data_IF_548014618766
#
_entry.id   IF_548014618766
#
_cell.length_a   1.000
_cell.length_b   1.000
_cell.length_c   1.000
_cell.angle_alpha   90.00
_cell.angle_beta   90.00
_cell.angle_gamma   90.00
#
_symmetry.space_group_name_H-M   'P 1'
#
loop_
_entity.id
_entity.type
_entity.pdbx_description
1 polymer ?
#
# COMPACT_ATOMS: atom_id res chain seq x y z
N UNK A 1 -94.29 34.55 22.39
CA UNK A 1 -93.20 33.96 21.57
C UNK A 1 -93.55 33.24 20.15
N UNK A 2 -93.93 33.89 19.37
CA UNK A 2 -93.84 33.49 17.97
C UNK A 2 -92.86 34.04 16.61
N UNK A 3 -91.86 34.99 17.08
CA UNK A 3 -91.30 35.55 16.07
C UNK A 3 -90.28 34.67 15.09
N UNK A 4 -90.42 33.40 15.47
CA UNK A 4 -89.67 32.55 14.59
C UNK A 4 -90.73 32.12 12.89
N UNK A 5 -92.03 31.72 13.47
CA UNK A 5 -92.85 31.60 12.22
C UNK A 5 -93.08 32.29 11.91
N UNK A 6 -93.56 33.68 11.82
CA UNK A 6 -94.02 34.79 11.63
C UNK A 6 -92.77 35.47 10.40
N UNK A 7 -91.44 35.01 10.73
CA UNK A 7 -90.02 35.17 9.63
C UNK A 7 -89.76 34.18 8.34
N UNK A 8 -90.81 32.79 8.86
CA UNK A 8 -91.13 32.01 8.41
C UNK A 8 -91.99 32.20 6.81
N UNK A 9 -93.10 32.70 7.14
CA UNK A 9 -94.17 33.10 6.41
C UNK A 9 -94.04 33.93 5.69
N UNK A 10 -93.19 35.03 6.17
CA UNK A 10 -92.31 36.56 5.37
C UNK A 10 -91.27 36.03 3.99
N UNK A 11 -90.68 34.67 4.55
CA UNK A 11 -89.74 34.40 3.49
C UNK A 11 -90.69 33.49 2.69
N UNK A 12 -91.72 32.85 2.39
CA UNK A 12 -92.47 31.87 1.93
C UNK A 12 -92.68 33.12 1.05
N UNK A 13 -93.30 34.68 0.98
CA UNK A 13 -93.76 35.32 0.01
C UNK A 13 -92.78 35.77 -0.82
N UNK A 14 -92.02 35.53 -0.72
CA UNK A 14 -90.64 35.71 -1.78
C UNK A 14 -90.38 34.72 -2.90
N UNK A 15 -90.72 33.53 -2.23
CA UNK A 15 -90.94 32.13 -3.17
C UNK A 15 -91.92 32.29 -4.25
N UNK A 16 -92.81 33.31 -4.34
CA UNK A 16 -93.70 33.18 -5.22
C UNK A 16 -93.84 34.36 -6.10
N UNK A 17 -93.47 33.57 -7.34
CA UNK A 17 -93.18 34.57 -8.62
C UNK A 17 -91.58 34.42 -8.71
N UNK A 18 -91.70 34.53 -10.64
CA UNK A 18 -90.35 34.63 -10.74
C UNK A 18 -89.46 35.65 -10.67
N UNK A 19 -90.53 37.33 -10.57
CA UNK A 19 -89.46 38.15 -10.05
C UNK A 19 -88.74 38.42 -8.72
N UNK A 20 -89.41 38.08 -7.64
CA UNK A 20 -88.90 38.22 -6.58
C UNK A 20 -87.54 37.14 -6.24
N UNK A 21 -88.13 35.81 -6.88
CA UNK A 21 -86.84 34.95 -7.25
C UNK A 21 -85.47 35.32 -7.24
N UNK A 22 -85.52 36.15 -8.51
CA UNK A 22 -84.50 36.36 -9.15
C UNK A 22 -84.17 37.43 -8.26
N UNK A 23 -84.80 38.24 -7.76
CA UNK A 23 -84.34 39.65 -6.58
C UNK A 23 -83.35 39.31 -5.76
N UNK A 24 -84.28 38.02 -5.07
CA UNK A 24 -83.08 37.13 -3.88
C UNK A 24 -81.71 36.22 -4.67
N UNK A 25 -81.64 36.06 -5.88
CA UNK A 25 -80.60 35.22 -6.25
C UNK A 25 -80.07 36.45 -6.75
N UNK A 26 -79.61 37.78 -6.98
CA UNK A 26 -79.26 38.85 -6.93
C UNK A 26 -78.49 38.94 -5.71
N UNK A 27 -79.34 39.54 -4.85
CA UNK A 27 -79.33 39.83 -3.81
C UNK A 27 -77.75 38.74 -2.97
N UNK A 28 -77.90 37.33 -3.26
CA UNK A 28 -77.08 36.40 -2.61
C UNK A 28 -76.28 36.26 -3.53
N UNK A 29 -76.29 36.80 -4.58
CA UNK A 29 -75.32 36.02 -5.79
C UNK A 29 -74.16 37.02 -5.54
N UNK A 30 -74.58 38.68 -5.35
CA UNK A 30 -73.95 39.80 -5.54
C UNK A 30 -72.70 39.77 -4.71
N UNK A 31 -72.75 39.33 -3.18
CA UNK A 31 -72.04 38.97 -2.69
C UNK A 31 -71.46 38.24 -2.35
N UNK A 32 -71.64 37.09 -2.90
CA UNK A 32 -70.81 35.42 -3.33
C UNK A 32 -70.43 35.56 -4.20
N UNK A 33 -70.56 36.96 -5.42
CA UNK A 33 -69.46 36.79 -6.74
C UNK A 33 -68.50 37.85 -6.08
N UNK A 34 -68.02 38.80 -5.21
CA UNK A 34 -67.48 40.08 -4.81
C UNK A 34 -66.54 39.16 -3.65
N UNK A 35 -67.01 37.97 -2.94
CA UNK A 35 -66.43 37.34 -1.96
C UNK A 35 -65.26 36.41 -3.01
N UNK A 36 -66.20 35.37 -3.71
CA UNK A 36 -65.04 34.78 -4.96
C UNK A 36 -64.43 35.12 -5.66
N UNK A 37 -64.54 36.77 -6.09
CA UNK A 37 -63.50 37.79 -7.41
C UNK A 37 -62.54 37.83 -6.19
N UNK A 38 -62.87 37.96 -4.67
CA UNK A 38 -62.00 38.49 -3.95
C UNK A 38 -61.05 37.30 -3.03
N UNK A 39 -61.87 36.03 -2.70
CA UNK A 39 -60.76 35.07 -3.18
C UNK A 39 -59.78 34.43 -4.17
N UNK A 40 -60.99 34.54 -4.93
CA UNK A 40 -59.84 34.42 -6.13
C UNK A 40 -58.54 35.17 -6.51
N UNK A 41 -58.92 36.88 -6.29
CA UNK A 41 -57.06 37.13 -6.21
C UNK A 41 -56.67 37.14 -5.35
N UNK A 42 -57.08 37.05 -4.12
CA UNK A 42 -56.35 36.58 -2.70
C UNK A 42 -55.85 35.57 -2.40
N UNK A 43 -56.07 34.08 -3.06
CA UNK A 43 -55.84 32.98 -2.80
C UNK A 43 -54.13 32.46 -3.77
N UNK A 44 -54.10 33.41 -4.51
CA UNK A 44 -52.72 33.48 -5.06
C UNK A 44 -52.01 34.55 -5.54
N UNK A 45 -51.49 35.36 -5.34
CA UNK A 45 -51.13 36.79 -5.04
C UNK A 45 -50.22 36.92 -5.61
N UNK A 46 -49.45 35.83 -5.77
CA UNK A 46 -47.75 35.66 -6.04
C UNK A 46 -47.46 34.95 -7.62
N UNK A 47 -48.69 33.99 -7.93
CA UNK A 47 -48.69 33.11 -9.21
C UNK A 47 -48.10 33.86 -10.58
N UNK A 48 -48.49 35.49 -10.19
CA UNK A 48 -48.29 36.39 -11.43
C UNK A 48 -46.98 37.36 -11.07
N UNK A 49 -46.35 37.12 -10.31
CA UNK A 49 -45.01 37.72 -10.19
C UNK A 49 -43.80 38.01 -11.29
N UNK A 50 -44.10 36.84 -12.23
CA UNK A 50 -43.37 36.45 -13.31
C UNK A 50 -43.36 37.18 -14.46
N UNK A 51 -44.79 38.35 -14.26
CA UNK A 51 -45.08 39.20 -14.86
C UNK A 51 -44.66 41.07 -14.68
N UNK A 52 -44.07 40.89 -13.03
CA UNK A 52 -43.91 42.11 -12.83
C UNK A 52 -42.26 42.27 -13.33
N UNK A 53 -41.92 43.43 -13.91
CA UNK A 53 -40.46 44.01 -14.59
C UNK A 53 -39.74 44.16 -13.44
N UNK A 54 -38.82 43.50 -13.17
CA UNK A 54 -37.52 43.96 -12.05
C UNK A 54 -36.27 44.24 -13.00
N UNK A 55 -35.68 45.33 -12.95
CA UNK A 55 -34.38 45.99 -13.45
C UNK A 55 -33.01 45.46 -12.39
N UNK A 56 -32.68 44.30 -13.27
CA UNK A 56 -30.95 43.53 -12.25
C UNK A 56 -29.88 44.49 -12.88
N UNK A 57 -29.13 44.98 -11.81
CA UNK A 57 -27.98 46.12 -12.45
C UNK A 57 -26.81 45.05 -12.16
N UNK A 58 -25.75 44.59 -12.44
CA UNK A 58 -24.78 43.94 -11.98
C UNK A 58 -23.24 44.11 -12.10
N UNK A 59 -23.08 44.91 -11.14
CA UNK A 59 -21.11 45.99 -11.21
C UNK A 59 -20.58 45.19 -10.68
N UNK A 60 -20.83 44.18 -9.79
CA UNK A 60 -19.69 42.89 -9.21
C UNK A 60 -18.53 42.87 -9.94
N UNK A 61 -17.38 42.63 -9.75
CA UNK A 61 -15.99 42.89 -10.82
C UNK A 61 -15.34 41.02 -10.07
N UNK A 62 -15.74 40.14 -9.18
CA UNK A 62 -15.81 39.47 -8.92
C UNK A 62 -14.52 39.57 -8.24
N UNK A 63 -13.65 38.64 -7.13
CA UNK A 63 -12.80 38.82 -6.35
C UNK A 63 -12.01 37.07 -5.99
N UNK A 64 -11.24 37.12 -5.69
CA UNK A 64 -10.47 35.63 -5.64
C UNK A 64 -10.20 35.22 -3.98
N UNK A 65 -10.49 34.23 -3.78
CA UNK A 65 -10.72 33.68 -2.28
C UNK A 65 -9.49 32.43 -2.22
N UNK A 66 -8.80 31.79 -1.84
CA UNK A 66 -7.94 30.34 -1.23
C UNK A 66 -7.78 30.34 -3.07
N UNK A 67 -6.96 31.09 -3.37
CA UNK A 67 -6.76 30.45 -4.76
C UNK A 67 -7.44 30.72 -5.91
N UNK A 68 -9.08 30.66 -5.56
CA UNK A 68 -10.27 30.37 -6.56
C UNK A 68 -10.35 31.58 -7.12
N UNK A 69 -11.17 31.88 -8.32
CA UNK A 69 -12.17 33.06 -8.62
C UNK A 69 -13.47 32.72 -7.87
N UNK A 70 -13.62 34.03 -7.26
CA UNK A 70 -14.98 34.06 -6.72
C UNK A 70 -15.99 34.83 -7.68
N UNK A 71 -17.10 34.45 -8.38
CA UNK A 71 -17.86 35.49 -9.05
C UNK A 71 -19.29 35.86 -8.35
N UNK A 72 -19.37 35.91 -7.27
CA UNK A 72 -20.78 35.59 -6.46
C UNK A 72 -21.53 36.92 -7.08
N UNK A 73 -21.79 37.97 -7.93
CA UNK A 73 -22.86 38.59 -8.00
C UNK A 73 -23.08 37.85 -9.74
N UNK A 74 -22.63 37.65 -10.58
CA UNK A 74 -22.88 36.74 -11.96
C UNK A 74 -23.41 35.57 -10.99
N UNK A 75 -23.30 34.75 -10.50
CA UNK A 75 -24.07 33.68 -10.10
C UNK A 75 -25.28 33.76 -9.33
N UNK A 76 -24.94 35.31 -8.83
CA UNK A 76 -26.42 35.26 -8.28
C UNK A 76 -27.72 36.13 -8.95
N UNK A 77 -27.21 36.30 -10.02
CA UNK A 77 -27.45 37.34 -11.62
C UNK A 77 -27.83 35.45 -12.48
N UNK A 78 -27.65 35.08 -12.87
CA UNK A 78 -27.57 33.82 -13.02
C UNK A 78 -28.87 33.11 -12.57
N UNK A 79 -28.96 33.15 -10.93
CA UNK A 79 -29.99 32.09 -10.12
C UNK A 79 -31.24 33.52 -10.45
N UNK A 80 -31.38 34.16 -10.34
CA UNK A 80 -31.84 35.34 -10.47
C UNK A 80 -33.25 34.88 -11.72
N UNK A 81 -32.37 35.33 -12.71
CA UNK A 81 -32.61 34.94 -14.17
C UNK A 81 -33.36 33.98 -14.55
N UNK A 82 -33.13 32.88 -13.89
CA UNK A 82 -33.16 31.66 -14.12
C UNK A 82 -34.28 31.00 -13.51
N UNK A 83 -34.78 31.70 -12.34
CA UNK A 83 -36.27 31.47 -11.13
C UNK A 83 -37.39 31.20 -11.45
N UNK A 84 -37.45 32.58 -12.53
CA UNK A 84 -38.70 32.56 -13.61
C UNK A 84 -40.10 33.44 -11.83
N UNK A 85 -39.23 33.36 -10.84
CA UNK A 85 -40.27 34.35 -10.27
C UNK A 85 -40.61 35.47 -10.22
N UNK A 86 -39.78 36.56 -10.63
CA UNK A 86 -39.84 37.73 -11.62
C UNK A 86 -39.22 38.28 -12.86
N UNK A 87 -40.38 38.89 -13.43
CA UNK A 87 -39.58 39.02 -15.24
C UNK A 87 -38.48 39.80 -14.50
N UNK A 88 -37.28 39.23 -14.34
CA UNK A 88 -35.93 39.85 -14.46
C UNK A 88 -35.42 40.09 -15.86
N UNK A 89 -34.89 41.66 -15.92
CA UNK A 89 -34.35 41.57 -17.24
C UNK A 89 -33.24 42.91 -16.53
N UNK A 90 -31.75 42.35 -17.09
CA UNK A 90 -30.13 42.45 -16.81
C UNK A 90 -30.61 43.86 -17.74
N UNK A 91 -29.90 45.01 -17.18
CA UNK A 91 -29.54 46.25 -17.65
C UNK A 91 -28.95 47.29 -17.28
N UNK A 92 -28.29 48.36 -17.72
CA UNK A 92 -27.12 49.02 -17.31
C UNK A 92 -28.11 49.99 -15.92
N UNK A 93 -27.34 50.55 -15.53
CA UNK A 93 -27.78 51.46 -14.23
C UNK A 93 -28.72 52.23 -14.28
N UNK A 94 -28.35 53.24 -15.99
CA UNK A 94 -28.98 54.24 -16.30
C UNK A 94 -30.68 54.01 -16.67
N UNK A 95 -30.44 52.56 -17.81
CA UNK A 95 -31.39 52.04 -18.13
C UNK A 95 -32.72 52.10 -16.95
N UNK A 96 -32.30 51.16 -16.16
CA UNK A 96 -32.85 50.68 -14.93
C UNK A 96 -33.44 51.63 -13.53
N UNK A 97 -32.66 53.39 -13.95
CA UNK A 97 -33.01 54.33 -13.25
C UNK A 97 -34.42 55.06 -13.89
N UNK A 98 -33.86 55.13 -15.26
CA UNK A 98 -34.89 55.63 -15.76
C UNK A 98 -36.62 54.69 -15.87
N UNK A 99 -35.77 53.46 -16.12
CA UNK A 99 -37.15 52.57 -16.18
C UNK A 99 -38.36 52.88 -14.77
N UNK A 100 -37.81 52.77 -13.83
CA UNK A 100 -38.18 53.13 -12.43
C UNK A 100 -38.67 54.16 -12.03
N UNK A 101 -38.37 55.58 -13.17
CA UNK A 101 -39.10 56.64 -12.33
C UNK A 101 -40.02 56.58 -13.84
N UNK A 102 -39.82 56.45 -14.73
CA UNK A 102 -41.20 56.04 -16.01
C UNK A 102 -42.06 54.88 -15.79
N UNK A 103 -41.84 54.28 -14.25
CA UNK A 103 -42.80 53.01 -13.87
C UNK A 103 -42.62 51.84 -14.86
N UNK A 104 -41.62 51.98 -15.92
CA UNK A 104 -41.53 50.71 -16.71
C UNK A 104 -41.16 49.29 -15.59
N UNK A 105 -40.35 49.52 -14.61
CA UNK A 105 -39.87 48.88 -13.76
C UNK A 105 -40.62 49.12 -12.68
N UNK A 106 -40.74 48.17 -11.51
CA UNK A 106 -41.52 48.16 -10.08
C UNK A 106 -40.58 48.55 -9.51
N UNK A 107 -39.25 48.06 -9.31
CA UNK A 107 -37.69 47.93 -8.53
C UNK A 107 -36.72 47.76 -9.21
N UNK A 108 -35.49 48.31 -8.94
CA UNK A 108 -33.92 47.99 -9.32
C UNK A 108 -33.31 47.26 -8.60
N UNK A 109 -33.06 46.24 -8.66
CA UNK A 109 -31.92 45.44 -7.66
C UNK A 109 -30.64 45.59 -8.22
N UNK A 110 -29.82 46.25 -7.60
CA UNK A 110 -28.14 46.45 -7.42
C UNK A 110 -27.17 45.39 -6.60
N UNK A 111 -26.50 44.76 -7.74
CA UNK A 111 -25.50 44.23 -7.21
C UNK A 111 -24.08 45.07 -7.35
N UNK A 112 -23.44 45.75 -6.13
CA UNK A 112 -22.57 46.51 -6.25
C UNK A 112 -20.86 46.01 -6.47
N UNK A 113 -19.79 46.73 -6.88
CA UNK A 113 -18.92 46.26 -7.57
C UNK A 113 -17.86 45.32 -6.34
N UNK A 114 -18.15 45.40 -5.37
CA UNK A 114 -17.11 45.35 -4.09
C UNK A 114 -17.85 43.81 -3.26
N UNK A 115 -19.09 43.39 -4.07
CA UNK A 115 -20.25 42.32 -3.52
C UNK A 115 -19.73 40.85 -3.56
N UNK A 116 -18.43 40.52 -4.69
CA UNK A 116 -17.89 38.84 -4.90
C UNK A 116 -16.67 39.23 -3.49
N UNK A 117 -16.20 40.47 -3.56
CA UNK A 117 -14.70 40.65 -2.48
C UNK A 117 -15.70 40.22 -1.17
N UNK A 118 -17.02 41.02 -1.23
CA UNK A 118 -17.49 40.97 0.89
C UNK A 118 -17.57 39.96 0.61
N UNK A 119 -18.13 38.65 -0.22
CA UNK A 119 -18.14 37.51 0.01
C UNK A 119 -16.82 36.31 0.21
N UNK A 120 -16.36 36.64 -0.39
CA UNK A 120 -14.80 36.00 -0.19
C UNK A 120 -13.92 36.15 0.75
N UNK A 121 -14.28 37.62 1.73
CA UNK A 121 -14.04 38.06 3.05
C UNK A 121 -14.38 36.76 3.68
N UNK A 122 -15.79 35.96 3.58
CA UNK A 122 -15.85 35.59 5.04
C UNK A 122 -15.01 34.63 5.52
N UNK A 123 -14.40 33.85 4.43
CA UNK A 123 -13.35 33.13 5.32
C UNK A 123 -11.98 33.73 5.96
N UNK A 124 -11.78 35.02 5.68
CA UNK A 124 -10.25 35.95 6.46
C UNK A 124 -11.00 36.20 7.28
N UNK A 125 -10.22 37.51 8.01
CA UNK A 125 -9.93 37.62 9.76
C UNK A 125 -11.26 38.56 9.90
N UNK A 126 -11.85 39.88 9.16
CA UNK A 126 -12.72 40.27 8.75
C UNK A 126 -14.20 40.43 7.94
N UNK A 127 -14.38 39.51 8.02
CA UNK A 127 -16.16 39.05 7.19
C UNK A 127 -16.52 40.08 7.23
N UNK A 128 -17.15 40.32 6.02
CA UNK A 128 -18.28 41.33 5.71
C UNK A 128 -19.30 40.91 4.77
N UNK A 129 -20.44 41.54 5.68
CA UNK A 129 -21.66 41.34 4.49
C UNK A 129 -21.97 41.59 3.19
N UNK A 130 -22.23 40.93 2.16
CA UNK A 130 -22.31 41.58 0.79
C UNK A 130 -23.82 42.32 0.88
N UNK A 131 -23.62 43.71 0.72
CA UNK A 131 -24.82 44.36 0.69
C UNK A 131 -25.69 44.60 -0.95
N UNK A 132 -26.49 44.39 -1.03
CA UNK A 132 -27.77 44.33 -2.23
C UNK A 132 -28.15 45.91 -2.12
N UNK A 133 -28.13 46.68 -2.96
CA UNK A 133 -29.41 48.29 -2.84
C UNK A 133 -30.59 47.60 -3.81
N UNK A 134 -31.19 47.72 -3.23
CA UNK A 134 -33.10 48.07 -3.72
C UNK A 134 -33.33 49.31 -3.96
N UNK A 135 -33.68 50.01 -5.20
CA UNK A 135 -34.49 51.18 -5.04
C UNK A 135 -35.72 51.34 -5.57
N UNK A 136 -36.84 51.61 -4.86
CA UNK A 136 -38.01 51.21 -5.14
C UNK A 136 -38.72 52.67 -5.73
N UNK A 137 -40.01 53.07 -5.89
CA UNK A 137 -40.72 54.34 -6.67
C UNK A 137 -42.14 54.41 -5.82
N UNK A 138 -41.76 54.54 -4.04
CA UNK A 138 -43.14 54.20 -3.41
C UNK A 138 -44.37 55.35 -3.44
N UNK A 139 -43.89 56.49 -4.18
CA UNK A 139 -44.81 57.45 -4.89
C UNK A 139 -45.51 56.94 -5.80
N UNK A 140 -45.60 55.99 -6.12
CA UNK A 140 -46.48 55.79 -7.59
C UNK A 140 -47.36 54.09 -7.07
N UNK A 141 -46.81 53.50 -6.13
CA UNK A 141 -47.80 52.02 -5.53
C UNK A 141 -47.09 51.73 -4.24
N UNK A 142 -48.50 51.50 -3.43
CA UNK A 142 -48.67 50.79 -1.96
C UNK A 142 -47.99 49.57 -1.96
N UNK A 143 -48.10 48.66 -3.26
CA UNK A 143 -47.96 47.47 -2.63
C UNK A 143 -46.18 47.35 -3.02
N UNK A 144 -45.87 48.18 -3.30
CA UNK A 144 -43.99 48.03 -3.21
C UNK A 144 -43.02 47.07 -1.98
N UNK A 145 -43.94 47.54 -1.49
CA UNK A 145 -43.10 47.14 0.61
C UNK A 145 -43.25 45.60 0.16
N UNK A 146 -44.65 45.01 -0.39
CA UNK A 146 -44.83 43.77 -0.15
C UNK A 146 -43.84 42.82 -1.31
N UNK A 147 -43.77 43.49 -2.47
CA UNK A 147 -42.96 42.98 -3.50
C UNK A 147 -41.55 42.80 -3.69
N UNK A 148 -41.02 43.95 -2.77
CA UNK A 148 -40.17 44.01 -2.32
C UNK A 148 -39.11 42.70 -1.59
N UNK A 149 -40.61 42.40 -0.19
CA UNK A 149 -39.82 41.49 1.19
C UNK A 149 -39.97 40.27 -0.01
N UNK A 150 -40.60 39.73 -1.40
CA UNK A 150 -40.91 39.31 -2.09
C UNK A 150 -39.35 38.71 -2.79
N UNK A 151 -38.96 40.01 -3.24
CA UNK A 151 -37.93 40.21 -3.94
C UNK A 151 -36.46 38.94 -3.27
N UNK A 152 -36.40 39.74 -2.01
CA UNK A 152 -35.52 39.47 -1.03
C UNK A 152 -35.68 38.41 -0.52
N UNK A 153 -36.53 38.06 -0.14
CA UNK A 153 -37.12 36.33 -0.07
C UNK A 153 -36.43 35.19 -1.25
N UNK A 154 -36.50 35.36 -2.67
CA UNK A 154 -36.16 34.97 -3.87
C UNK A 154 -34.93 35.26 -4.13
N UNK A 155 -34.05 36.21 -3.80
CA UNK A 155 -32.52 36.37 -3.47
C UNK A 155 -31.77 35.73 -2.76
N UNK A 156 -32.40 35.34 -1.54
CA UNK A 156 -31.93 34.83 -0.12
C UNK A 156 -32.08 32.73 -0.61
N UNK A 157 -33.13 32.35 -1.15
CA UNK A 157 -33.68 31.30 -1.48
C UNK A 157 -32.44 30.42 -2.72
N UNK A 158 -32.25 31.68 -3.73
CA UNK A 158 -31.51 32.00 -4.96
C UNK A 158 -29.61 31.36 -4.23
N UNK A 159 -29.00 32.62 -3.31
CA UNK A 159 -27.99 32.00 -3.07
C UNK A 159 -28.11 30.78 -2.06
N UNK A 160 -29.13 30.54 -1.24
CA UNK A 160 -29.10 29.24 -0.15
C UNK A 160 -28.88 28.23 -1.17
N UNK A 161 -29.58 28.07 -2.55
CA UNK A 161 -29.70 27.05 -3.28
C UNK A 161 -28.48 26.46 -3.82
N UNK A 162 -27.57 27.74 -4.25
CA UNK A 162 -26.39 27.51 -4.82
C UNK A 162 -25.48 27.14 -3.77
N UNK A 163 -25.04 27.81 -2.30
CA UNK A 163 -24.63 27.75 -1.38
C UNK A 163 -25.14 25.69 -0.61
N UNK A 164 -25.98 25.61 -0.92
CA UNK A 164 -26.05 24.35 -0.48
C UNK A 164 -25.62 22.93 -2.00
N UNK A 165 -25.41 23.18 -3.13
CA UNK A 165 -25.23 22.49 -3.99
C UNK A 165 -23.69 22.34 -3.83
N UNK A 166 -22.75 23.69 -3.87
CA UNK A 166 -21.20 23.35 -3.88
C UNK A 166 -21.14 22.51 -2.32
N UNK A 167 -21.73 23.13 -1.42
CA UNK A 167 -20.92 22.11 0.16
C UNK A 167 -21.33 20.91 -0.32
N UNK A 168 -22.55 20.33 -0.84
CA UNK A 168 -22.30 18.83 -1.20
C UNK A 168 -21.29 18.60 -1.96
N UNK A 169 -21.18 19.26 -3.05
CA UNK A 169 -19.80 19.10 -4.44
C UNK A 169 -18.92 18.79 -3.27
N UNK A 170 -18.19 19.65 -2.81
CA UNK A 170 -17.56 19.69 -1.74
C UNK A 170 -17.45 18.12 -0.92
N UNK A 171 -18.16 18.16 -0.39
CA UNK A 171 -18.64 16.67 0.50
C UNK A 171 -18.62 15.56 -0.08
N UNK A 172 -18.94 15.42 -1.29
CA UNK A 172 -18.43 14.24 -2.33
C UNK A 172 -17.27 14.09 -3.02
N UNK A 173 -16.61 15.12 -3.17
CA UNK A 173 -15.05 14.97 -3.30
C UNK A 173 -14.08 14.87 -2.72
N UNK A 174 -15.03 14.95 -1.24
CA UNK A 174 -13.98 15.06 0.16
C UNK A 174 -14.14 13.73 0.57
N UNK A 175 -15.18 12.83 0.24
CA UNK A 175 -15.45 11.15 0.38
C UNK A 175 -14.50 10.30 -0.37
N UNK A 176 -14.51 10.85 -1.97
CA UNK A 176 -13.85 10.48 -2.68
C UNK A 176 -12.33 10.30 -2.38
N UNK A 177 -11.81 11.36 -1.95
CA UNK A 177 -10.48 11.28 -1.38
C UNK A 177 -10.38 10.69 -0.15
N UNK A 178 -11.19 10.83 0.26
CA UNK A 178 -11.03 9.89 1.88
C UNK A 178 -10.68 8.24 1.51
N UNK A 179 -12.25 8.04 0.52
CA UNK A 179 -11.96 6.19 -0.13
C UNK A 179 -10.82 5.74 -0.56
N UNK A 180 -10.06 6.96 -1.26
CA UNK A 180 -8.95 6.67 -2.53
C UNK A 180 -7.71 6.40 -0.96
N UNK A 181 -7.81 7.69 -0.36
CA UNK A 181 -6.87 7.31 1.09
C UNK A 181 -6.86 6.22 1.99
N UNK A 182 -7.86 5.25 2.50
CA UNK A 182 -8.04 4.44 3.02
C UNK A 182 -7.54 3.29 2.22
N UNK A 183 -8.47 3.44 0.97
CA UNK A 183 -7.28 1.95 -0.16
C UNK A 183 -5.85 1.95 -0.16
N UNK A 184 -5.51 3.23 -0.10
CA UNK A 184 -3.59 3.30 0.16
C UNK A 184 -3.50 2.84 1.21
N UNK A 185 -3.87 3.45 2.28
CA UNK A 185 -3.20 2.45 3.32
C UNK A 185 -4.15 1.22 3.63
N UNK A 186 -5.05 0.79 3.24
CA UNK A 186 -5.38 -0.35 3.06
C UNK A 186 -3.71 -1.15 2.41
N UNK A 187 -3.67 -1.30 0.99
CA UNK A 187 -2.21 -1.35 0.26
C UNK A 187 -1.31 -1.57 1.00
N UNK A 188 -0.97 -0.25 1.91
CA UNK A 188 0.33 -0.14 2.24
C UNK A 188 0.11 -1.14 3.86
N UNK A 189 -0.91 -1.18 4.15
CA UNK A 189 -1.04 -2.00 5.52
C UNK A 189 -0.45 -3.64 4.85
N UNK A 190 -0.85 -4.23 4.19
CA UNK A 190 -1.34 -5.39 3.48
C UNK A 190 0.55 -5.55 2.98
N UNK A 191 1.37 -4.98 2.10
CA UNK A 191 2.66 -4.47 2.05
C UNK A 191 3.80 -4.97 3.29
N UNK A 192 3.21 -4.28 4.05
CA UNK A 192 4.02 -4.19 5.32
C UNK A 192 4.01 -5.82 5.91
N UNK A 193 2.16 -6.16 6.09
CA UNK A 193 2.50 -7.35 6.33
C UNK A 193 3.21 -8.58 5.73
N UNK A 194 3.11 -8.46 4.23
CA UNK A 194 4.05 -9.22 3.01
C UNK A 194 5.52 -9.37 3.05
N UNK A 195 5.69 -7.70 3.97
CA UNK A 195 7.44 -7.80 4.45
C UNK A 195 7.80 -8.31 5.34
N UNK A 196 6.98 -8.54 6.52
CA UNK A 196 6.91 -8.89 8.02
C UNK A 196 7.11 -10.48 7.87
N UNK A 197 6.29 -11.30 6.98
CA UNK A 197 6.48 -12.35 6.35
C UNK A 197 7.91 -12.87 5.82
N UNK A 198 8.36 -12.21 4.92
CA UNK A 198 9.77 -12.34 4.31
C UNK A 198 10.54 -11.95 5.22
N UNK A 199 10.70 -11.03 6.07
CA UNK A 199 11.04 -11.17 7.26
C UNK A 199 12.03 -12.07 8.18
N UNK A 200 10.61 -12.84 8.72
CA UNK A 200 10.37 -13.37 9.18
C UNK A 200 10.89 -15.27 8.62
N UNK A 201 10.81 -15.26 7.19
CA UNK A 201 11.06 -16.27 6.34
C UNK A 201 12.64 -16.20 6.30
N UNK A 202 13.06 -14.89 6.15
CA UNK A 202 14.71 -14.76 6.10
C UNK A 202 15.45 -14.98 7.42
N UNK A 203 14.78 -14.35 8.47
CA UNK A 203 15.29 -14.96 9.85
C UNK A 203 15.33 -16.38 9.74
N UNK A 204 14.45 -17.27 9.74
CA UNK A 204 14.45 -18.45 9.77
C UNK A 204 15.58 -19.13 8.52
N UNK A 205 15.90 -18.70 7.24
CA UNK A 205 17.18 -19.32 6.79
C UNK A 205 18.34 -18.78 6.96
N UNK A 206 18.44 -17.71 7.77
CA UNK A 206 19.62 -17.28 8.61
C UNK A 206 20.02 -18.45 9.71
N UNK A 207 18.90 -18.28 10.81
CA UNK A 207 19.25 -19.34 11.62
C UNK A 207 19.71 -21.03 11.06
N UNK A 208 19.18 -21.29 10.23
CA UNK A 208 19.31 -22.73 9.87
C UNK A 208 20.71 -22.54 9.16
N UNK A 209 21.04 -21.82 8.37
CA UNK A 209 22.61 -21.84 7.97
C UNK A 209 23.54 -21.23 9.12
N UNK A 210 23.33 -20.90 10.10
CA UNK A 210 24.33 -20.70 11.55
C UNK A 210 24.37 -22.53 12.20
N UNK A 211 23.42 -23.06 12.31
CA UNK A 211 23.07 -24.28 12.61
C UNK A 211 24.52 -25.51 11.86
N UNK A 212 23.80 -25.04 10.11
CA UNK A 212 25.01 -25.84 9.35
C UNK A 212 26.10 -25.04 9.51
N UNK A 213 26.46 -23.92 9.56
CA UNK A 213 27.44 -23.85 9.90
C UNK A 213 28.37 -24.23 11.07
N UNK A 214 27.63 -23.98 12.16
CA UNK A 214 28.34 -24.94 14.01
C UNK A 214 28.53 -26.01 13.54
N UNK A 215 27.60 -27.17 12.88
CA UNK A 215 27.98 -28.31 12.34
C UNK A 215 29.15 -28.58 11.56
N UNK A 216 29.30 -28.03 10.24
CA UNK A 216 30.35 -27.82 9.84
C UNK A 216 31.36 -27.42 10.19
N UNK A 217 31.56 -26.55 11.34
CA UNK A 217 32.65 -26.28 12.06
C UNK A 217 33.27 -27.38 13.07
N UNK A 218 31.91 -28.28 13.20
CA UNK A 218 32.55 -29.21 14.02
C UNK A 218 33.23 -30.09 13.57
N UNK A 219 32.41 -30.63 12.47
CA UNK A 219 33.23 -31.67 11.54
C UNK A 219 34.02 -31.12 11.33
N UNK A 220 34.65 -30.23 11.26
CA UNK A 220 36.44 -29.79 10.91
C UNK A 220 37.32 -29.96 11.92
N UNK A 221 36.65 -29.31 12.87
CA UNK A 221 37.39 -29.85 14.46
C UNK A 221 37.88 -31.31 14.26
N UNK A 222 36.70 -32.32 14.23
CA UNK A 222 36.68 -33.62 14.54
C UNK A 222 38.00 -33.92 13.35
N UNK A 223 37.70 -33.89 11.53
CA UNK A 223 38.92 -33.98 11.03
C UNK A 223 40.20 -33.36 11.41
N UNK A 224 40.46 -31.91 11.61
CA UNK A 224 41.62 -31.57 12.74
C UNK A 224 42.21 -32.72 13.60
N UNK A 225 41.10 -33.19 14.69
CA UNK A 225 42.01 -34.17 15.75
C UNK A 225 42.53 -35.12 15.00
N UNK A 226 41.62 -35.73 14.13
CA UNK A 226 41.96 -36.80 13.54
C UNK A 226 43.33 -37.11 11.97
N UNK A 227 43.78 -35.70 11.78
CA UNK A 227 44.75 -35.33 11.38
C UNK A 227 45.99 -35.09 12.20
N UNK A 228 45.90 -34.66 13.67
CA UNK A 228 46.93 -34.51 14.16
C UNK A 228 47.26 -36.42 14.77
N UNK A 229 46.31 -36.78 15.15
CA UNK A 229 46.43 -38.54 15.34
C UNK A 229 47.32 -38.79 14.58
N UNK A 230 46.79 -38.73 13.18
CA UNK A 230 47.31 -39.41 11.71
C UNK A 230 48.75 -38.89 11.67
N UNK A 231 49.45 -37.96 11.80
CA UNK A 231 50.80 -37.34 12.02
C UNK A 231 51.58 -37.87 12.99
N UNK A 232 50.85 -37.85 14.36
CA UNK A 232 51.63 -38.65 15.33
C UNK A 232 51.94 -40.08 14.93
N UNK A 233 51.03 -40.70 14.80
CA UNK A 233 51.22 -41.97 14.58
C UNK A 233 51.92 -42.26 13.29
N UNK A 234 52.31 -41.61 12.48
CA UNK A 234 53.26 -41.24 11.37
C UNK A 234 54.60 -41.33 11.54
N UNK A 235 54.18 -40.25 12.63
CA UNK A 235 55.91 -39.84 12.97
C UNK A 235 56.72 -40.87 14.01
N UNK A 236 55.71 -41.64 14.92
CA UNK A 236 55.62 -43.03 15.41
C UNK A 236 56.89 -44.41 14.61
N UNK A 237 55.81 -44.37 13.53
CA UNK A 237 55.86 -45.11 12.73
C UNK A 237 57.62 -44.94 11.78
N UNK A 238 57.94 -43.81 11.62
CA UNK A 238 59.22 -43.04 10.82
C UNK A 238 60.36 -43.34 12.01
N UNK A 239 60.13 -43.24 13.17
CA UNK A 239 60.91 -43.44 14.27
C UNK A 239 61.29 -45.43 14.38
N UNK A 240 60.43 -45.75 14.36
CA UNK A 240 60.48 -47.39 14.24
C UNK A 240 61.49 -47.60 13.32
N UNK A 241 61.09 -47.44 12.02
CA UNK A 241 61.57 -47.35 10.53
C UNK A 241 63.11 -46.83 10.91
N UNK A 242 63.11 -46.01 11.25
CA UNK A 242 64.28 -45.57 11.51
C UNK A 242 65.80 -46.42 12.23
N UNK A 243 65.18 -46.82 13.51
CA UNK A 243 65.46 -47.62 14.98
C UNK A 243 66.15 -49.12 13.95
N UNK A 244 64.96 -49.62 13.06
CA UNK A 244 64.93 -51.15 12.23
C UNK A 244 66.30 -50.92 11.24
N UNK A 245 65.99 -49.71 10.83
CA UNK A 245 67.44 -49.83 9.83
C UNK A 245 68.45 -49.61 10.35
N UNK A 246 68.87 -48.77 11.32
CA UNK A 246 70.06 -48.91 12.33
C UNK A 246 70.29 -50.58 12.86
N UNK A 247 69.28 -50.85 13.66
CA UNK A 247 69.25 -52.70 13.73
C UNK A 247 69.91 -53.46 12.46
N UNK A 248 69.17 -53.38 11.07
CA UNK A 248 69.49 -53.69 9.86
C UNK A 248 70.96 -53.37 9.52
N UNK A 249 71.16 -52.54 9.71
CA UNK A 249 72.59 -51.96 9.38
C UNK A 249 73.77 -52.67 10.50
N UNK A 250 73.52 -52.60 11.91
CA UNK A 250 74.53 -53.55 12.57
C UNK A 250 74.97 -54.80 12.28
N UNK A 251 73.65 -55.41 12.30
CA UNK A 251 73.20 -57.01 11.49
C UNK A 251 74.48 -57.14 10.85
N UNK A 252 73.75 -56.33 9.23
CA UNK A 252 74.94 -56.32 8.15
C UNK A 252 75.91 -56.31 8.58
N UNK A 253 76.24 -55.53 9.14
CA UNK A 253 78.43 -55.08 9.72
C UNK A 253 78.23 -56.72 10.48
N UNK A 254 77.46 -57.19 11.08
CA UNK A 254 78.27 -58.57 12.00
C UNK A 254 78.10 -59.99 11.12
N UNK A 255 77.04 -59.77 9.77
CA UNK A 255 77.02 -60.68 9.16
C UNK A 255 79.15 -60.73 8.42
N UNK A 256 79.06 -58.99 7.75
CA UNK A 256 80.42 -59.16 6.96
C UNK A 256 81.89 -59.37 7.98
N UNK A 257 81.63 -59.26 9.46
CA UNK A 257 82.71 -59.20 10.33
C UNK A 257 83.08 -60.92 10.42
N UNK A 258 82.29 -61.73 10.23
CA UNK A 258 81.56 -63.09 10.62
C UNK A 258 82.37 -63.46 9.38
N UNK A 259 81.83 -63.10 8.42
CA UNK A 259 82.06 -64.40 6.84
C UNK A 259 83.61 -63.73 6.89
N UNK A 260 84.27 -62.53 7.47
CA UNK A 260 85.27 -62.43 7.45
C UNK A 260 86.42 -63.02 8.35
N UNK A 261 86.12 -63.48 8.65
CA UNK A 261 86.39 -64.47 10.17
C UNK A 261 86.65 -65.75 10.06
N UNK A 262 85.45 -66.03 9.21
CA UNK A 262 85.20 -67.58 8.15
C UNK A 262 86.12 -66.98 7.27
N UNK A 263 86.50 -66.44 6.77
CA UNK A 263 87.52 -66.03 5.23
C UNK A 263 88.96 -66.40 6.13
N UNK A 264 88.88 -65.62 6.84
CA UNK A 264 90.41 -65.37 7.32
C UNK A 264 90.84 -67.01 8.03
N UNK A 265 89.99 -67.53 8.60
CA UNK A 265 90.34 -69.27 9.46
C UNK A 265 90.22 -69.83 8.03
N UNK A 266 89.94 -69.92 6.74
CA UNK A 266 89.90 -70.92 5.61
C UNK A 266 90.74 -70.73 5.10
N UNK A 267 91.98 -69.38 5.32
CA UNK A 267 93.21 -69.60 4.56
C UNK A 267 93.74 -69.57 4.91
N UNK A 268 93.76 -69.16 6.74
CA UNK A 268 94.70 -69.82 7.46
C UNK A 268 94.91 -71.59 7.54
N UNK A 269 94.19 -72.20 7.46
CA UNK A 269 93.75 -73.49 7.30
C UNK A 269 94.27 -73.90 6.12
N UNK A 270 94.07 -73.41 5.21
CA UNK A 270 94.78 -73.76 3.73
C UNK A 270 95.94 -73.63 3.83
N UNK A 271 96.43 -72.55 4.45
CA UNK A 271 98.31 -71.92 4.60
C UNK A 271 98.90 -73.26 5.27
N UNK A 272 98.34 -73.92 6.69
CA UNK A 272 98.44 -74.62 7.21
C UNK A 272 98.47 -76.07 6.52
N UNK A 273 97.66 -76.10 6.33
CA UNK A 273 97.51 -78.03 5.76
C UNK A 273 97.97 -78.08 4.25
N UNK A 274 98.24 -76.96 3.04
CA UNK A 274 98.53 -76.59 2.06
C UNK A 274 100.10 -77.30 1.69
N UNK A 275 100.91 -76.55 2.61
CA UNK A 275 102.21 -77.66 2.78
C UNK A 275 102.50 -79.19 3.14
N UNK A 276 101.53 -78.98 3.96
CA UNK A 276 101.78 -80.75 4.68
C UNK A 276 101.35 -81.67 3.18
N UNK A 277 99.78 -80.92 2.78
CA UNK A 277 99.55 -82.12 1.61
C UNK A 277 100.66 -81.79 -0.13
N UNK A 278 101.28 -80.30 -0.04
CA UNK A 278 102.39 -80.55 -0.75
C UNK A 278 103.96 -81.37 -0.50
N UNK A 279 104.04 -81.60 0.53
CA UNK A 279 104.91 -82.38 1.08
C UNK A 279 104.45 -83.60 1.26
N UNK A 280 103.73 -84.47 1.93
CA UNK A 280 103.57 -85.48 2.46
C UNK A 280 101.84 -86.06 1.04
N UNK A 281 101.70 -85.40 0.30
CA UNK A 281 100.45 -85.75 -0.30
C UNK A 281 100.45 -87.25 -1.27
N UNK A 282 101.98 -87.58 -1.80
CA UNK A 282 102.00 -88.68 -2.81
C UNK A 282 102.00 -90.13 -1.26
N UNK A 283 102.52 -89.57 0.11
CA UNK A 283 102.78 -90.43 0.94
C UNK A 283 100.94 -90.95 1.34
N UNK A 284 100.30 -89.84 1.84
CA UNK A 284 98.98 -90.02 2.02
C UNK A 284 98.04 -90.69 1.15
N UNK A 285 98.44 -90.12 -0.44
CA UNK A 285 97.86 -90.73 -1.23
C UNK A 285 97.74 -92.60 -1.46
N UNK A 286 99.22 -92.73 -1.38
CA UNK A 286 99.65 -94.25 -1.75
C UNK A 286 99.57 -94.89 -0.17
N UNK A 287 99.08 -94.39 1.25
CA UNK A 287 98.74 -94.97 1.80
C UNK A 287 96.87 -95.18 2.16
N UNK A 288 95.93 -94.03 1.46
CA UNK A 288 94.89 -94.17 1.00
C UNK A 288 94.40 -95.19 -0.13
N UNK A 289 95.46 -95.49 -1.00
CA UNK A 289 95.20 -96.43 -2.08
C UNK A 289 95.46 -98.03 -0.60
N UNK A 290 96.49 -98.10 -0.32
CA UNK A 290 96.53 -99.44 0.66
C UNK A 290 95.60 -99.67 1.74
N UNK A 291 95.02 -98.66 1.90
CA UNK A 291 93.50 -99.03 2.88
C UNK A 291 92.61 -99.18 2.24
N UNK A 292 92.10 -98.41 1.00
CA UNK A 292 90.87 -98.90 -0.29
C UNK A 292 91.27 -100.16 -0.89
N UNK A 293 92.62 -100.92 -1.19
CA UNK A 293 92.65 -102.18 -1.52
C UNK A 293 92.54 -102.83 -0.28
N UNK A 294 93.03 -102.58 0.67
CA UNK A 294 93.03 -103.28 2.36
C UNK A 294 91.43 -103.58 2.72
N UNK A 295 90.09 -102.33 2.20
CA UNK A 295 89.20 -102.64 2.40
C UNK A 295 88.33 -103.31 1.22
N UNK A 296 88.73 -103.60 0.14
CA UNK A 296 88.16 -104.11 -1.22
C UNK A 296 89.27 -105.73 -1.10
N UNK A 297 90.06 -105.88 -0.67
CA UNK A 297 90.13 -107.80 -0.18
C UNK A 297 89.59 -108.29 1.02
N UNK A 298 89.50 -106.98 1.93
CA UNK A 298 88.32 -107.49 2.92
C UNK A 298 87.13 -107.72 2.95
N UNK A 299 86.82 -107.04 2.25
CA UNK A 299 85.45 -107.21 1.14
C UNK A 299 85.28 -108.77 0.21
N UNK A 300 85.80 -108.45 -0.40
CA UNK A 300 85.91 -109.83 -1.11
C UNK A 300 86.76 -110.90 -0.05
N UNK A 301 87.07 -111.20 0.73
CA UNK A 301 87.55 -112.40 1.59
C UNK A 301 85.81 -112.48 2.46
N UNK A 302 85.07 -111.47 2.91
CA UNK A 302 83.48 -111.57 3.72
C UNK A 302 83.05 -111.90 2.50
N UNK A 303 82.99 -111.54 1.26
CA UNK A 303 81.48 -112.11 0.58
C UNK A 303 82.53 -113.78 0.09
N UNK A 304 83.52 -113.90 0.25
CA UNK A 304 83.63 -115.53 0.21
C UNK A 304 83.46 -116.40 1.02
N UNK A 305 83.23 -115.97 1.81
CA UNK A 305 83.00 -116.32 3.27
C UNK A 305 81.54 -117.41 2.75
N UNK A 306 81.20 -118.37 3.17
CA UNK A 306 79.84 -119.21 3.15
C UNK A 306 78.73 -118.67 4.10
N UNK A 307 77.76 -118.48 3.21
CA UNK A 307 76.44 -117.98 3.97
C UNK A 307 76.20 -119.23 4.77
N UNK A 308 76.35 -119.60 6.02
CA UNK A 308 75.60 -120.62 6.59
C UNK A 308 75.20 -120.36 8.47
#
# INVERSE_FOLDING_TARGET
>A
MRTPRLAALELRRFGRGRLPRAAMAALLLLPLLYGALYLWSFWDPYSRLDKIPVALVNKDRGATADGKRVTAGDDLVEGLLGSGTFDWQQVDAGTAAQGLEEGSYYLTLTVPEDFSESIASSSGAAPRAGSLKVRTNDSNNYVVGQISRSVFSEVRSAASAKSSRQFYEKIFLSFSDLHDGTEKAAKGADDVTDGAGDARKGSKDLGNGIDAAKDGSGRLADGLEKAEKGSGDLADGLDSLHDGAGDLAEGARQVADGTQQVADRVNGFADDAGPLLDEHGKEIGEAARAVADGTERLGDDLDALPAD
#
